data_IF_152932158811
#
_entry.id   IF_152932158811
#
_cell.length_a   1.000
_cell.length_b   1.000
_cell.length_c   1.000
_cell.angle_alpha   90.00
_cell.angle_beta   90.00
_cell.angle_gamma   90.00
#
_symmetry.space_group_name_H-M   'P 1'
#
loop_
_entity.id
_entity.type
_entity.pdbx_description
1 polymer ?
#
# COMPACT_ATOMS: atom_id res chain seq x y z
N UNK A 1 -10.35 -17.28 -4.44
CA UNK A 1 -9.36 -15.83 -4.28
C UNK A 1 -8.22 -16.47 -3.57
N UNK A 2 -6.84 -15.79 -3.62
CA UNK A 2 -5.53 -15.74 -3.41
C UNK A 2 -5.45 -14.18 -2.82
N UNK A 3 -5.01 -14.51 -1.74
CA UNK A 3 -4.55 -13.53 -0.86
C UNK A 3 -2.28 -13.57 -1.18
N UNK A 4 -2.00 -12.70 -1.84
CA UNK A 4 -0.14 -12.10 -1.69
C UNK A 4 -0.17 -10.91 -1.12
N UNK A 5 1.01 -11.20 -0.63
CA UNK A 5 2.28 -9.55 0.18
C UNK A 5 3.79 -9.88 -1.34
N UNK A 6 4.31 -8.77 -0.99
CA UNK A 6 5.23 -8.18 -1.69
C UNK A 6 6.35 -7.83 -1.04
N UNK A 7 6.72 -7.29 -1.23
CA UNK A 7 8.05 -6.23 -0.92
C UNK A 7 7.93 -5.49 -1.78
N UNK A 8 8.01 -3.78 -1.50
CA UNK A 8 7.96 -2.38 -2.30
C UNK A 8 8.18 -1.42 -1.58
N UNK A 9 8.48 -0.23 -1.90
CA UNK A 9 9.16 0.92 -1.28
C UNK A 9 7.99 2.27 -1.44
N UNK A 10 8.26 3.43 -0.58
CA UNK A 10 7.44 4.13 -0.83
C UNK A 10 7.22 5.36 -2.29
N UNK A 11 6.36 5.07 -2.96
CA UNK A 11 6.12 5.95 -3.74
C UNK A 11 7.33 6.87 -4.51
N UNK A 12 8.15 7.00 -5.55
CA UNK A 12 8.44 8.60 -5.43
C UNK A 12 8.17 9.43 -5.44
N UNK A 13 6.95 9.43 -6.02
CA UNK A 13 6.33 10.73 -5.90
C UNK A 13 5.92 11.57 -5.01
N UNK A 14 6.33 10.88 -3.39
CA UNK A 14 5.87 11.14 -2.29
C UNK A 14 7.35 11.89 -2.13
N UNK A 15 6.67 13.55 -0.82
CA UNK A 15 7.76 14.03 -1.12
C UNK A 15 9.09 12.90 -0.23
N UNK A 16 10.34 13.49 -0.42
CA UNK A 16 11.68 12.87 -0.14
C UNK A 16 11.94 12.93 1.47
N UNK A 17 11.33 13.95 2.25
CA UNK A 17 10.74 14.47 3.58
C UNK A 17 10.41 13.34 4.21
N UNK A 18 8.84 13.06 3.85
CA UNK A 18 8.22 12.10 4.41
C UNK A 18 8.86 10.90 3.98
N UNK A 19 8.88 10.14 2.91
CA UNK A 19 9.77 9.07 2.61
C UNK A 19 10.98 8.61 3.74
N UNK A 20 11.62 9.45 4.06
CA UNK A 20 13.14 9.25 4.90
C UNK A 20 12.63 9.33 6.96
N UNK A 21 11.03 9.58 6.34
CA UNK A 21 10.41 9.19 7.84
C UNK A 21 10.29 7.83 8.00
N UNK A 22 10.29 7.22 6.91
CA UNK A 22 9.85 5.73 7.33
C UNK A 22 11.23 4.46 7.92
N UNK A 23 11.20 4.13 9.24
CA UNK A 23 12.39 3.69 9.60
C UNK A 23 13.03 2.63 8.29
N UNK A 24 14.46 2.36 8.82
CA UNK A 24 14.91 1.83 7.54
C UNK A 24 15.03 0.36 7.62
N UNK A 25 14.88 0.19 9.64
CA UNK A 25 14.92 -1.01 9.77
C UNK A 25 13.48 -2.12 9.66
N UNK A 26 12.89 -1.91 8.70
CA UNK A 26 11.23 -2.26 8.59
C UNK A 26 11.33 -2.56 7.15
N UNK A 27 10.85 -3.72 6.46
CA UNK A 27 10.90 -3.30 5.02
C UNK A 27 9.06 -3.30 5.03
N UNK A 28 9.31 -2.63 3.94
CA UNK A 28 7.87 -1.68 3.38
C UNK A 28 7.54 -3.47 3.01
N UNK A 29 6.11 -4.15 3.09
CA UNK A 29 5.37 -4.64 2.67
C UNK A 29 3.89 -4.15 2.02
N UNK A 30 3.54 -5.04 0.94
CA UNK A 30 2.15 -4.64 0.35
C UNK A 30 0.99 -6.24 0.45
N UNK A 31 -0.19 -6.10 0.80
CA UNK A 31 -1.11 -6.59 0.18
C UNK A 31 -1.66 -6.44 -0.71
N UNK A 32 -2.05 -7.35 -1.37
CA UNK A 32 -3.55 -7.56 -2.73
C UNK A 32 -4.15 -8.96 -2.52
N UNK A 33 -5.41 -9.08 -3.33
CA UNK A 33 -5.91 -10.15 -3.33
C UNK A 33 -5.83 -10.62 -5.12
N UNK A 34 -6.13 -11.56 -5.40
CA UNK A 34 -6.59 -12.07 -6.64
C UNK A 34 -7.93 -12.78 -7.03
N UNK A 35 -8.64 -13.05 -7.46
CA UNK A 35 -9.89 -13.10 -7.86
C UNK A 35 -10.04 -14.08 -9.34
N UNK A 36 -10.45 -15.02 -9.38
CA UNK A 36 -10.60 -15.77 -10.58
C UNK A 36 -12.16 -15.67 -10.84
N UNK A 37 -12.56 -14.98 -11.47
CA UNK A 37 -13.90 -15.15 -12.39
C UNK A 37 -14.13 -15.04 -13.68
N UNK A 38 -15.04 -16.04 -14.31
CA UNK A 38 -15.18 -16.65 -15.79
C UNK A 38 -13.89 -16.78 -15.91
N UNK A 39 -12.77 -17.67 -15.60
CA UNK A 39 -11.65 -17.91 -15.94
C UNK A 39 -10.80 -16.92 -16.14
N UNK A 40 -10.59 -15.61 -15.84
CA UNK A 40 -9.88 -14.86 -15.61
C UNK A 40 -9.48 -14.20 -14.22
N UNK A 41 -8.03 -13.66 -14.08
CA UNK A 41 -8.01 -13.69 -12.67
C UNK A 41 -7.74 -12.01 -12.83
N UNK A 42 -8.47 -11.65 -11.48
CA UNK A 42 -8.29 -9.54 -11.29
C UNK A 42 -7.80 -9.89 -10.20
N UNK A 43 -7.07 -8.79 -10.27
CA UNK A 43 -6.05 -7.90 -9.14
C UNK A 43 -7.20 -7.16 -8.24
N UNK A 44 -7.30 -7.13 -6.81
CA UNK A 44 -8.39 -6.32 -6.32
C UNK A 44 -7.09 -5.93 -5.52
N UNK A 45 -6.78 -4.31 -5.33
CA UNK A 45 -6.02 -3.64 -4.83
C UNK A 45 -6.33 -1.95 -4.35
N UNK A 46 -6.98 -1.97 -2.92
CA UNK A 46 -7.88 -0.59 -3.00
C UNK A 46 -7.13 0.46 -1.80
N UNK A 47 -5.66 0.46 -2.04
CA UNK A 47 -5.33 1.23 -1.51
C UNK A 47 -5.00 2.38 -1.64
N UNK A 48 -5.32 2.79 -3.49
CA UNK A 48 -5.21 4.38 -3.64
C UNK A 48 -6.61 4.66 -3.64
N UNK A 49 -7.46 5.49 -3.69
CA UNK A 49 -8.59 6.20 -4.27
C UNK A 49 -8.42 6.61 -5.40
N UNK A 50 -9.71 7.07 -6.34
CA UNK A 50 -9.31 8.00 -7.38
C UNK A 50 -9.32 8.80 -7.10
N UNK A 51 -9.02 9.75 -5.96
CA UNK A 51 -8.39 11.20 -5.67
C UNK A 51 -7.14 11.49 -5.80
N UNK A 52 -6.57 10.22 -5.92
CA UNK A 52 -4.93 10.04 -6.22
C UNK A 52 -4.54 10.27 -7.36
N UNK A 53 -5.62 9.57 -8.27
CA UNK A 53 -5.03 9.48 -9.53
C UNK A 53 -4.79 10.31 -10.27
N UNK A 54 -5.33 11.76 -9.94
CA UNK A 54 -4.44 12.92 -10.84
C UNK A 54 -2.90 13.15 -10.18
N UNK A 55 -2.43 12.79 -9.42
CA UNK A 55 -1.29 12.98 -8.45
C UNK A 55 -0.22 11.74 -9.46
N UNK A 56 -0.67 10.92 -10.83
CA UNK A 56 0.02 9.80 -10.86
C UNK A 56 -0.11 8.76 -9.82
N UNK A 57 -0.82 8.39 -8.95
CA UNK A 57 -0.59 7.23 -8.14
C UNK A 57 -1.65 6.75 -9.69
N UNK A 58 -0.83 5.04 -9.02
CA UNK A 58 -1.73 3.32 -9.83
C UNK A 58 -3.00 3.47 -8.82
N UNK A 59 -3.93 3.84 -9.04
CA UNK A 59 -5.33 3.20 -8.71
C UNK A 59 -5.81 1.67 -9.45
N UNK A 60 -6.10 1.12 -8.67
CA UNK A 60 -6.59 -0.16 -9.24
C UNK A 60 -7.58 -0.36 -9.85
N UNK A 61 -7.87 -0.51 -11.25
CA UNK A 61 -9.14 -0.64 -11.53
C UNK A 61 -9.38 -2.07 -11.85
N UNK A 62 -11.14 -2.26 -12.30
CA UNK A 62 -11.61 -3.86 -12.13
C UNK A 62 -10.56 -4.58 -13.50
N UNK A 63 -10.52 -4.00 -14.42
CA UNK A 63 -9.75 -5.14 -15.39
C UNK A 63 -8.26 -4.52 -15.64
N UNK A 64 -7.60 -4.75 -14.72
CA UNK A 64 -5.87 -4.31 -14.20
C UNK A 64 -5.73 -5.46 -13.52
N UNK A 65 -4.36 -5.59 -14.11
CA UNK A 65 -3.89 -6.66 -12.96
C UNK A 65 -2.62 -5.90 -12.55
N UNK A 66 -2.68 -4.91 -11.86
CA UNK A 66 -1.67 -4.18 -11.40
C UNK A 66 -1.80 -3.77 -9.85
N UNK A 67 -1.22 -4.00 -9.14
CA UNK A 67 -1.57 -3.46 -7.98
C UNK A 67 -0.97 -2.01 -8.04
N UNK A 68 -1.42 -1.21 -6.78
CA UNK A 68 -0.86 0.15 -6.29
C UNK A 68 0.10 0.42 -5.93
N UNK A 69 0.98 -0.51 -5.97
CA UNK A 69 2.22 -0.57 -5.37
C UNK A 69 3.36 -1.33 -6.12
N UNK A 70 4.77 -0.50 -6.81
CA UNK A 70 5.90 -1.44 -7.71
C UNK A 70 6.30 -2.38 -6.36
N UNK A 71 6.03 -4.10 -6.77
CA UNK A 71 6.59 -4.57 -6.32
C UNK A 71 7.81 -5.39 -6.83
N UNK A 72 8.60 -5.17 -5.73
CA UNK A 72 10.08 -5.16 -6.14
C UNK A 72 10.35 -7.13 -5.93
N UNK A 73 9.66 -8.35 -4.78
CA UNK A 73 9.64 -9.24 -4.87
C UNK A 73 7.97 -9.29 -4.06
N UNK A 74 7.87 -10.49 -4.54
CA UNK A 74 6.61 -11.21 -4.37
C UNK A 74 7.05 -12.78 -3.40
N UNK A 75 6.01 -12.36 -2.50
CA UNK A 75 6.68 -13.63 -1.12
C UNK A 75 6.24 -14.69 -1.94
N UNK A 76 6.66 -16.32 -1.17
CA UNK A 76 6.32 -17.05 -1.76
C UNK A 76 5.70 -17.38 -0.39
N UNK A 77 4.29 -18.88 -0.52
CA UNK A 77 3.76 -19.22 0.24
C UNK A 77 4.65 -19.08 1.55
N UNK A 78 5.26 -19.74 1.88
CA UNK A 78 5.99 -20.37 3.21
C UNK A 78 6.88 -18.58 3.47
N UNK A 79 6.76 -18.07 2.95
CA UNK A 79 7.72 -16.51 2.82
C UNK A 79 6.18 -15.42 4.08
N UNK A 80 5.40 -15.66 2.85
CA UNK A 80 4.01 -14.92 3.95
C UNK A 80 3.62 -15.24 4.82
N UNK A 81 4.01 -17.42 5.45
CA UNK A 81 3.76 -17.32 6.45
C UNK A 81 4.93 -16.91 7.79
N UNK A 82 5.50 -17.05 7.22
CA UNK A 82 6.88 -16.53 8.48
C UNK A 82 6.55 -15.62 8.71
N UNK A 83 5.92 -14.60 7.82
CA UNK A 83 5.82 -12.80 7.67
C UNK A 83 4.75 -12.57 8.57
N UNK A 84 4.02 -13.29 8.73
CA UNK A 84 2.63 -13.32 9.36
C UNK A 84 3.13 -13.48 10.63
N UNK A 85 3.96 -14.61 11.56
CA UNK A 85 3.96 -15.15 12.31
C UNK A 85 5.03 -14.07 13.20
N UNK A 86 5.77 -12.98 12.68
CA UNK A 86 6.51 -12.12 13.09
C UNK A 86 5.28 -11.03 13.84
N UNK A 87 4.46 -10.94 13.06
CA UNK A 87 2.95 -9.40 13.14
C UNK A 87 2.50 -10.77 14.89
N UNK A 88 2.64 -11.66 15.24
CA UNK A 88 1.70 -12.50 15.83
C UNK A 88 2.61 -12.02 17.41
N UNK A 89 3.49 -11.58 17.30
CA UNK A 89 4.55 -11.31 18.12
C UNK A 89 4.02 -9.72 18.48
N UNK A 90 3.42 -9.33 19.89
CA UNK A 90 3.00 -8.00 20.65
C UNK A 90 4.00 -6.85 20.17
N UNK A 91 5.43 -7.49 21.00
CA UNK A 91 6.21 -6.19 20.73
C UNK A 91 6.73 -6.15 19.67
N UNK A 92 6.74 -7.16 18.91
CA UNK A 92 6.93 -6.69 17.21
C UNK A 92 6.01 -5.72 17.03
N UNK A 93 4.75 -5.81 16.85
CA UNK A 93 3.76 -4.85 16.10
C UNK A 93 4.08 -3.77 17.00
N UNK A 94 3.90 -3.69 18.01
CA UNK A 94 4.14 -2.18 18.92
C UNK A 94 5.31 -1.33 18.35
N UNK A 95 6.91 -2.38 18.24
CA UNK A 95 7.89 -1.44 18.11
C UNK A 95 7.04 -0.65 16.44
N UNK A 96 7.03 -1.31 15.34
CA UNK A 96 6.56 -1.02 14.57
C UNK A 96 5.79 -0.17 14.65
N UNK A 97 4.81 -0.09 14.93
CA UNK A 97 3.71 1.33 14.65
C UNK A 97 4.51 2.38 15.07
N UNK A 98 4.99 2.22 16.82
CA UNK A 98 5.68 3.42 17.36
C UNK A 98 6.85 4.23 16.35
N UNK A 99 7.68 3.35 15.83
CA UNK A 99 8.01 3.90 14.42
C UNK A 99 7.71 4.12 13.06
N UNK A 100 6.66 3.81 12.91
CA UNK A 100 5.96 4.49 11.49
C UNK A 100 5.18 5.01 11.62
N UNK A 101 4.91 5.29 12.98
CA UNK A 101 3.95 6.42 13.25
C UNK A 101 3.84 7.64 12.67
N UNK A 102 4.87 8.68 12.82
CA UNK A 102 5.35 10.06 12.16
C UNK A 102 5.35 9.88 10.99
N UNK A 103 5.47 8.83 10.21
CA UNK A 103 5.65 8.45 8.56
C UNK A 103 3.89 8.48 8.14
N UNK A 104 3.61 7.62 8.87
CA UNK A 104 2.14 7.62 8.63
C UNK A 104 1.14 8.62 8.59
N UNK A 105 1.35 9.65 9.92
CA UNK A 105 0.90 11.02 9.87
C UNK A 105 1.39 11.87 8.86
N UNK A 106 2.14 11.71 8.17
CA UNK A 106 2.75 12.94 7.37
C UNK A 106 2.36 12.15 6.28
N UNK A 107 2.45 11.02 5.58
CA UNK A 107 1.34 10.78 4.34
C UNK A 107 0.06 10.78 4.25
N UNK A 108 -0.56 10.56 5.86
CA UNK A 108 -2.24 11.21 5.71
C UNK A 108 -2.47 12.53 5.52
N UNK A 109 -1.36 13.13 6.29
CA UNK A 109 -2.08 14.79 5.81
C UNK A 109 -1.30 14.86 4.05
N UNK A 110 -0.74 14.66 3.77
CA UNK A 110 -0.27 14.78 2.48
C UNK A 110 -0.97 14.31 1.44
N UNK A 111 -1.90 13.20 1.55
CA UNK A 111 -2.38 12.60 0.73
C UNK A 111 -3.80 13.47 0.80
N UNK A 112 -3.96 13.85 2.50
CA UNK A 112 -5.42 14.71 2.10
C UNK A 112 -5.22 16.13 1.56
N UNK A 113 -3.77 16.57 1.60
CA UNK A 113 -3.77 17.52 0.41
C UNK A 113 -3.54 17.56 -0.95
N UNK A 114 -3.68 16.70 -1.40
CA UNK A 114 -3.38 16.29 -2.78
C UNK A 114 -5.21 15.89 -3.14
N UNK A 115 -6.21 15.45 -2.26
CA UNK A 115 -7.42 15.11 -2.34
C UNK A 115 -8.13 16.16 -2.11
N UNK A 116 -7.83 17.17 -1.43
CA UNK A 116 -8.54 18.67 -1.50
C UNK A 116 -8.16 19.06 -2.58
N UNK A 117 -7.11 19.34 -3.37
CA UNK A 117 -7.13 19.95 -4.92
C UNK A 117 -7.88 19.44 -6.26
N UNK A 118 -7.85 17.97 -5.87
CA UNK A 118 -9.03 17.17 -7.12
C UNK A 118 -10.15 17.16 -7.38
N UNK A 119 -10.43 17.90 -8.22
CA UNK A 119 -12.27 17.77 -8.45
C UNK A 119 -12.68 16.82 -8.03
N UNK A 120 -12.16 15.62 -8.36
CA UNK A 120 -13.00 14.61 -8.71
C UNK A 120 -13.25 14.24 -7.08
N UNK A 121 -12.62 14.69 -5.79
CA UNK A 121 -12.59 14.05 -4.52
C UNK A 121 -13.27 15.05 -4.03
N UNK A 122 -13.73 16.22 -4.60
CA UNK A 122 -14.76 16.99 -3.99
C UNK A 122 -16.08 16.99 -4.07
N UNK A 123 -16.38 15.80 -4.89
CA UNK A 123 -17.75 15.44 -5.39
C UNK A 123 -18.10 14.73 -3.92
N UNK A 124 -18.66 15.35 -3.49
CA UNK A 124 -19.16 14.13 -2.27
C UNK A 124 -20.83 14.51 -2.41
N UNK A 125 -21.24 13.13 -2.28
CA UNK A 125 -22.36 13.00 -2.53
C UNK A 125 -23.47 13.75 -1.41
#
# INVERSE_FOLDING_TARGET
MDGYVGETFLDAKIPEEIRLLYPSEFQLTHFWVEVLLKDVWHTLDASYDPGLASAGFNVNEWNSNRTCFDITKTYTQQEAIAYQGVWSDPEYARSYFEAVGPCAAALNKWYESIRKTDPKSTKTA
#
